data_IF_925745734310
#
_entry.id   IF_925745734310
#
_cell.length_a   1.000
_cell.length_b   1.000
_cell.length_c   1.000
_cell.angle_alpha   90.00
_cell.angle_beta   90.00
_cell.angle_gamma   90.00
#
_symmetry.space_group_name_H-M   'P 1'
#
loop_
_entity.id
_entity.type
_entity.pdbx_description
1 polymer ?
#
# COMPACT_ATOMS: atom_id res chain seq x y z
N UNK A 1 7.87 0.51 10.21
CA UNK A 1 7.47 1.32 11.20
C UNK A 1 6.84 2.55 11.27
N UNK A 2 7.26 3.11 9.87
CA UNK A 2 6.25 4.71 9.88
C UNK A 2 4.83 4.96 9.45
N UNK A 3 4.60 3.84 8.56
CA UNK A 3 3.35 3.57 7.84
C UNK A 3 2.47 3.97 8.76
N UNK A 4 2.14 2.96 10.07
CA UNK A 4 0.90 2.93 11.17
C UNK A 4 0.87 4.44 11.41
N UNK A 5 1.86 5.16 12.01
CA UNK A 5 1.69 6.51 12.35
C UNK A 5 1.31 7.15 11.54
N UNK A 6 1.57 7.54 10.20
CA UNK A 6 0.98 8.68 9.50
C UNK A 6 -0.49 7.64 9.01
N UNK A 7 -0.75 6.74 8.66
CA UNK A 7 -2.37 6.52 8.69
C UNK A 7 -2.89 6.94 10.15
N UNK A 8 -2.65 7.08 11.45
CA UNK A 8 -3.07 7.39 12.12
C UNK A 8 -3.97 8.93 11.96
N UNK A 9 -2.43 9.56 11.72
CA UNK A 9 -2.31 11.43 11.62
C UNK A 9 -3.87 11.95 9.79
N UNK A 10 -3.51 10.69 9.26
CA UNK A 10 -4.50 10.92 7.80
C UNK A 10 -5.95 10.07 8.54
N UNK A 11 -6.13 9.75 9.14
CA UNK A 11 -7.64 8.75 9.54
C UNK A 11 -8.12 10.26 10.85
N UNK A 12 -7.36 10.83 11.43
CA UNK A 12 -7.57 11.89 12.27
C UNK A 12 -8.41 12.98 10.94
N UNK A 13 -8.27 13.46 10.30
CA UNK A 13 -8.48 14.04 9.17
C UNK A 13 -7.44 15.96 9.28
N UNK A 14 -6.35 15.68 9.65
CA UNK A 14 -5.32 16.53 9.84
C UNK A 14 -4.36 16.18 8.58
N UNK A 15 -4.38 15.33 7.78
CA UNK A 15 -3.33 15.40 6.70
C UNK A 15 -4.12 16.20 5.44
N UNK A 16 -3.45 17.00 4.50
CA UNK A 16 -3.60 18.00 4.16
C UNK A 16 -3.22 17.14 2.70
N UNK A 17 -3.38 16.90 1.64
CA UNK A 17 -2.87 16.84 0.06
C UNK A 17 -1.96 17.65 -0.15
N UNK A 18 -0.42 17.40 -0.02
CA UNK A 18 0.20 18.29 -0.71
C UNK A 18 1.16 18.64 0.49
N UNK A 19 0.94 18.42 1.54
CA UNK A 19 1.98 19.35 2.87
C UNK A 19 3.02 18.18 3.10
N UNK A 20 2.95 16.43 2.58
CA UNK A 20 3.56 15.73 2.49
C UNK A 20 4.23 14.67 1.25
N UNK A 21 5.40 14.77 0.65
CA UNK A 21 5.18 14.09 -0.67
C UNK A 21 5.56 12.60 -0.21
N UNK A 22 5.87 12.00 1.12
CA UNK A 22 5.83 10.89 1.42
C UNK A 22 4.82 9.85 2.01
N UNK A 23 3.83 11.55 2.13
CA UNK A 23 2.51 10.42 2.40
C UNK A 23 1.27 10.32 1.50
N UNK A 24 1.37 11.29 0.80
CA UNK A 24 0.66 11.57 -0.50
C UNK A 24 1.09 10.11 -1.43
N UNK A 25 2.24 10.33 -1.44
CA UNK A 25 3.07 8.95 -2.16
C UNK A 25 2.55 7.35 -1.65
N UNK A 26 2.83 6.82 -0.09
CA UNK A 26 2.02 6.58 0.70
C UNK A 26 0.73 6.22 0.46
N UNK A 27 -0.77 6.76 0.46
CA UNK A 27 -1.91 6.77 0.11
C UNK A 27 -2.26 6.40 -1.15
N UNK A 28 -0.88 7.12 -2.49
CA UNK A 28 -1.21 6.34 -3.39
C UNK A 28 -1.12 4.95 -4.01
N UNK A 29 0.00 4.76 -3.11
CA UNK A 29 0.07 3.17 -3.06
C UNK A 29 -0.23 1.84 -1.81
N UNK A 30 -0.64 2.52 -1.08
CA UNK A 30 -1.07 2.03 -0.19
C UNK A 30 -2.33 0.88 -0.33
N UNK A 31 -3.39 1.48 -1.25
CA UNK A 31 -4.44 0.97 -1.95
C UNK A 31 -3.71 -0.61 -2.53
N UNK A 32 -2.91 -0.16 -3.79
CA UNK A 32 -2.20 -1.24 -4.59
C UNK A 32 -1.84 -2.49 -3.64
N UNK A 33 -0.85 -2.02 -2.32
CA UNK A 33 0.14 -2.55 -1.81
C UNK A 33 -0.57 -3.32 -0.65
N UNK A 34 -1.74 -2.91 -0.17
CA UNK A 34 -2.90 -3.30 0.61
C UNK A 34 -3.84 -4.89 -0.43
N UNK A 35 -3.44 -4.58 -1.21
CA UNK A 35 -4.17 -5.41 -2.43
C UNK A 35 -3.52 -6.46 -2.83
N UNK A 36 -2.60 -6.48 -3.04
CA UNK A 36 -0.99 -7.55 -3.39
C UNK A 36 -1.20 -8.34 -1.40
N UNK A 37 -0.92 -7.49 -0.21
CA UNK A 37 -0.82 -8.11 0.72
C UNK A 37 -2.02 -9.22 1.24
N UNK A 38 -3.48 -8.49 0.93
CA UNK A 38 -4.60 -9.18 0.75
C UNK A 38 -4.44 -10.40 -0.08
N UNK A 39 -4.45 -11.52 0.03
CA UNK A 39 -4.95 -12.81 -0.26
C UNK A 39 -5.89 -13.58 -0.08
N UNK A 40 -7.01 -13.79 -0.88
CA UNK A 40 -8.27 -15.03 0.00
C UNK A 40 -7.44 -16.42 -0.04
N UNK A 41 -7.97 -16.66 1.26
CA UNK A 41 -7.43 -18.16 2.02
C UNK A 41 -8.12 -19.13 0.90
N UNK A 42 -8.75 -19.39 -0.29
CA UNK A 42 -9.15 -19.98 -0.99
C UNK A 42 -7.95 -19.87 -2.47
N UNK A 43 -6.89 -18.58 -2.65
CA UNK A 43 -6.04 -18.27 -3.57
C UNK A 43 -4.86 -18.60 -3.28
N UNK A 44 -5.02 -19.58 -4.28
CA UNK A 44 -3.59 -20.40 -4.83
C UNK A 44 -2.59 -19.66 -5.94
N UNK A 45 -1.57 -18.91 -4.77
CA UNK A 45 -0.53 -18.27 -6.39
C UNK A 45 1.02 -19.14 -6.11
N UNK A 46 1.41 -19.28 -7.27
CA UNK A 46 2.41 -19.75 -7.19
C UNK A 46 3.73 -18.71 -6.79
N UNK A 47 5.40 -18.71 -6.97
CA UNK A 47 5.98 -18.05 -6.16
C UNK A 47 6.43 -17.14 -7.42
N UNK A 48 6.19 -17.45 -8.94
CA UNK A 48 6.59 -17.01 -9.98
C UNK A 48 5.75 -15.75 -10.03
N UNK A 49 4.74 -15.93 -10.17
CA UNK A 49 3.48 -15.10 -10.02
C UNK A 49 3.28 -14.21 -9.21
N UNK A 50 3.46 -14.57 -7.40
CA UNK A 50 3.43 -13.15 -6.74
C UNK A 50 5.13 -12.33 -6.97
N UNK A 51 6.03 -12.57 -7.49
CA UNK A 51 7.04 -12.36 -7.84
C UNK A 51 6.42 -11.23 -9.30
N UNK A 52 5.61 -11.24 -10.16
CA UNK A 52 5.50 -10.98 -11.32
C UNK A 52 4.41 -9.58 -10.63
N UNK A 53 3.34 -10.03 -9.79
CA UNK A 53 2.74 -8.90 -9.27
C UNK A 53 3.59 -7.70 -8.21
N UNK A 54 4.38 -8.62 -7.76
CA UNK A 54 5.36 -7.72 -6.82
C UNK A 54 5.81 -5.87 -7.69
N UNK A 55 6.80 -6.96 -9.01
CA UNK A 55 7.07 -6.13 -10.28
C UNK A 55 6.18 -5.30 -10.76
N UNK A 56 4.87 -5.60 -10.57
CA UNK A 56 3.99 -4.77 -11.51
C UNK A 56 3.44 -3.61 -10.78
N UNK A 57 3.73 -3.43 -9.15
CA UNK A 57 3.03 -2.84 -8.19
C UNK A 57 3.89 -1.20 -8.80
N UNK A 58 5.47 -1.44 -8.87
CA UNK A 58 6.30 -0.55 -8.92
C UNK A 58 6.34 -0.04 -10.86
N UNK A 59 5.76 -0.71 -11.37
CA UNK A 59 5.77 0.09 -12.51
C UNK A 59 4.74 0.35 -13.48
#
# INVERSE_FOLDING_TARGET
SNYKKNELLIRIGEYKPGSDKNADFALKYIDKVNKFLKQQVDEKISFEDTLKQLKALFT
#
